data_IF_484044160190
#
_entry.id   IF_484044160190
#
_cell.length_a   1.000
_cell.length_b   1.000
_cell.length_c   1.000
_cell.angle_alpha   90.00
_cell.angle_beta   90.00
_cell.angle_gamma   90.00
#
_symmetry.space_group_name_H-M   'P 1'
#
loop_
_entity.id
_entity.type
_entity.pdbx_description
1 polymer ?
#
# COMPACT_ATOMS: atom_id res chain seq x y z
N UNK A 1 -50.22 -54.90 -20.23
CA UNK A 1 -48.72 -54.36 -19.55
C UNK A 1 -48.36 -55.58 -19.13
N UNK A 2 -46.67 -55.73 -20.05
CA UNK A 2 -46.26 -56.80 -18.95
C UNK A 2 -45.43 -56.64 -17.91
N UNK A 3 -45.95 -57.15 -16.60
CA UNK A 3 -45.13 -56.39 -15.37
C UNK A 3 -44.00 -57.61 -14.98
N UNK A 4 -42.67 -57.68 -15.38
CA UNK A 4 -41.71 -58.43 -15.46
C UNK A 4 -41.22 -57.85 -13.63
N UNK A 5 -41.28 -59.38 -13.01
CA UNK A 5 -40.79 -59.53 -11.40
C UNK A 5 -39.91 -59.89 -10.94
N UNK A 6 -38.28 -59.18 -10.97
CA UNK A 6 -37.24 -59.76 -10.64
C UNK A 6 -36.69 -60.49 -9.42
N UNK A 7 -36.81 -61.68 -8.89
CA UNK A 7 -36.86 -62.06 -7.68
C UNK A 7 -35.66 -61.43 -6.69
N UNK A 8 -35.36 -61.10 -5.43
CA UNK A 8 -34.23 -60.62 -4.58
C UNK A 8 -32.91 -62.01 -5.38
N UNK A 9 -32.03 -61.55 -5.72
CA UNK A 9 -31.08 -62.61 -5.56
C UNK A 9 -30.29 -63.09 -7.02
N UNK A 10 -30.96 -62.24 -7.90
CA UNK A 10 -30.86 -62.84 -9.27
C UNK A 10 -30.17 -61.74 -10.91
N UNK A 11 -28.84 -62.30 -10.42
CA UNK A 11 -28.15 -61.76 -11.75
C UNK A 11 -28.67 -61.77 -12.93
N UNK A 12 -28.86 -60.24 -13.58
CA UNK A 12 -29.51 -60.64 -14.96
C UNK A 12 -28.24 -59.99 -15.81
N UNK A 13 -27.67 -60.77 -16.28
CA UNK A 13 -26.77 -61.11 -17.80
C UNK A 13 -27.53 -60.79 -19.11
N UNK A 14 -27.55 -60.22 -20.16
CA UNK A 14 -27.98 -59.84 -21.18
C UNK A 14 -26.81 -60.05 -22.10
N UNK A 15 -26.60 -60.09 -23.45
CA UNK A 15 -25.70 -60.05 -23.85
C UNK A 15 -26.15 -58.69 -25.27
N UNK A 16 -27.22 -58.62 -24.89
CA UNK A 16 -27.66 -57.14 -25.42
C UNK A 16 -27.78 -55.75 -24.27
N UNK A 17 -28.25 -54.88 -24.87
CA UNK A 17 -28.82 -53.77 -23.64
C UNK A 17 -30.54 -54.22 -23.36
N UNK A 18 -30.59 -53.40 -22.53
CA UNK A 18 -31.95 -53.59 -22.04
C UNK A 18 -33.09 -52.12 -21.95
N UNK A 19 -34.17 -52.17 -22.84
CA UNK A 19 -34.94 -51.38 -23.29
C UNK A 19 -35.97 -51.48 -22.00
N UNK A 20 -36.62 -50.48 -21.68
CA UNK A 20 -37.95 -50.26 -20.26
C UNK A 20 -38.67 -49.17 -20.61
N UNK A 21 -39.63 -49.43 -21.42
CA UNK A 21 -40.75 -47.94 -21.67
C UNK A 21 -40.14 -47.40 -22.86
N UNK A 22 -39.18 -48.23 -23.85
CA UNK A 22 -38.82 -47.63 -25.22
C UNK A 22 -39.51 -48.49 -26.18
N UNK A 23 -39.24 -47.98 -27.56
CA UNK A 23 -39.85 -48.65 -28.90
C UNK A 23 -38.39 -48.54 -29.59
N UNK A 24 -36.82 -48.78 -28.66
CA UNK A 24 -36.06 -49.00 -29.91
C UNK A 24 -34.56 -49.41 -29.16
N UNK A 25 -34.50 -50.62 -29.12
CA UNK A 25 -33.36 -51.64 -28.23
C UNK A 25 -32.05 -50.17 -27.90
N UNK A 26 -31.10 -50.96 -27.20
CA UNK A 26 -30.04 -50.09 -26.95
C UNK A 26 -28.78 -50.41 -27.69
N UNK A 27 -28.44 -50.17 -28.60
CA UNK A 27 -27.24 -50.53 -29.67
C UNK A 27 -25.79 -51.22 -28.80
N UNK A 28 -25.48 -51.27 -27.67
CA UNK A 28 -24.70 -51.79 -27.24
C UNK A 28 -24.86 -52.65 -25.73
N UNK A 29 -23.67 -53.28 -26.07
CA UNK A 29 -23.49 -54.81 -24.99
C UNK A 29 -23.59 -54.01 -23.33
N UNK A 30 -24.59 -54.39 -22.59
CA UNK A 30 -24.71 -53.94 -21.20
C UNK A 30 -25.14 -52.81 -20.95
N UNK A 31 -25.85 -52.44 -21.56
CA UNK A 31 -26.58 -50.45 -21.91
C UNK A 31 -27.95 -50.93 -21.41
N UNK A 32 -28.93 -49.95 -20.46
CA UNK A 32 -30.04 -49.70 -19.67
C UNK A 32 -30.22 -48.60 -20.19
N UNK A 33 -31.44 -48.79 -20.96
CA UNK A 33 -32.14 -47.58 -21.59
C UNK A 33 -33.79 -47.41 -20.56
N UNK A 34 -34.02 -46.63 -19.62
CA UNK A 34 -35.31 -46.42 -19.19
C UNK A 34 -35.77 -45.59 -19.76
N UNK A 35 -36.75 -45.16 -20.27
CA UNK A 35 -37.85 -44.20 -20.48
C UNK A 35 -38.87 -43.78 -19.24
N UNK A 36 -38.43 -43.24 -18.17
CA UNK A 36 -39.04 -42.93 -16.99
C UNK A 36 -38.40 -42.96 -15.53
N UNK A 37 -38.43 -43.46 -14.50
CA UNK A 37 -38.03 -43.14 -13.58
C UNK A 37 -37.52 -44.68 -12.61
N UNK A 38 -35.90 -44.80 -12.83
CA UNK A 38 -35.55 -45.59 -11.83
C UNK A 38 -35.79 -45.42 -10.31
N UNK A 39 -35.83 -46.29 -9.98
CA UNK A 39 -35.80 -46.67 -7.94
C UNK A 39 -34.71 -47.32 -7.70
N UNK A 40 -34.19 -47.08 -6.84
CA UNK A 40 -33.28 -47.92 -6.60
C UNK A 40 -32.48 -47.18 -5.16
N UNK A 41 -32.27 -48.57 -4.41
CA UNK A 41 -31.78 -48.12 -3.05
C UNK A 41 -29.89 -47.81 -3.29
N UNK A 42 -29.13 -48.31 -4.28
CA UNK A 42 -28.08 -48.38 -4.76
C UNK A 42 -27.89 -48.32 -6.05
N UNK A 43 -27.30 -47.41 -6.63
CA UNK A 43 -26.89 -46.89 -7.94
C UNK A 43 -25.01 -47.38 -8.45
N UNK A 44 -24.73 -48.72 -8.36
CA UNK A 44 -23.57 -48.59 -8.40
C UNK A 44 -23.34 -48.62 -10.08
N UNK A 45 -21.82 -47.71 -10.09
CA UNK A 45 -21.41 -47.32 -11.52
C UNK A 45 -19.91 -47.56 -11.29
N UNK A 46 -19.38 -49.00 -11.31
CA UNK A 46 -18.22 -49.05 -11.17
C UNK A 46 -17.31 -49.50 -11.81
N UNK A 47 -17.56 -49.32 -13.40
CA UNK A 47 -17.04 -49.05 -14.32
C UNK A 47 -17.30 -48.47 -15.45
N UNK A 48 -17.63 -47.29 -15.42
CA UNK A 48 -18.55 -46.46 -16.17
C UNK A 48 -19.10 -44.56 -16.24
N UNK A 49 -19.44 -44.01 -16.97
CA UNK A 49 -20.16 -42.97 -17.05
C UNK A 49 -21.72 -42.57 -16.95
N UNK A 50 -22.07 -42.05 -15.32
CA UNK A 50 -23.85 -41.76 -15.21
C UNK A 50 -23.97 -40.31 -15.85
N UNK A 51 -24.98 -40.25 -16.61
CA UNK A 51 -25.15 -39.12 -16.71
C UNK A 51 -26.68 -38.72 -16.60
N UNK A 52 -26.59 -37.90 -16.22
CA UNK A 52 -28.14 -37.65 -16.03
C UNK A 52 -28.53 -36.06 -16.28
N UNK A 53 -29.76 -35.85 -17.42
CA UNK A 53 -30.15 -34.39 -17.68
C UNK A 53 -31.08 -33.71 -16.10
N UNK A 54 -31.07 -34.68 -15.51
CA UNK A 54 -31.95 -34.50 -14.22
C UNK A 54 -32.21 -35.42 -13.22
N UNK A 55 -31.80 -34.73 -11.64
CA UNK A 55 -31.55 -35.88 -10.34
C UNK A 55 -33.31 -35.32 -9.92
N UNK A 56 -33.95 -36.15 -9.56
CA UNK A 56 -35.01 -35.40 -9.28
C UNK A 56 -35.31 -36.59 -7.68
N UNK A 57 -34.79 -36.74 -6.73
CA UNK A 57 -35.08 -37.58 -5.96
C UNK A 57 -34.88 -37.22 -4.05
N UNK A 58 -34.95 -37.45 -3.34
CA UNK A 58 -33.86 -37.53 -2.30
C UNK A 58 -32.26 -37.60 -2.70
N UNK A 59 -31.61 -37.07 -2.57
CA UNK A 59 -30.25 -37.23 -2.72
C UNK A 59 -29.85 -38.18 -1.23
N UNK A 60 -28.58 -39.40 -2.04
CA UNK A 60 -28.72 -39.87 -1.16
C UNK A 60 -27.42 -39.01 0.35
N UNK A 61 -27.30 -39.76 0.92
CA UNK A 61 -26.91 -39.25 2.33
C UNK A 61 -25.29 -38.57 1.68
N UNK A 62 -24.69 -39.02 0.91
CA UNK A 62 -23.37 -38.66 0.37
C UNK A 62 -23.07 -38.85 -1.20
N UNK A 63 -23.02 -37.71 -2.05
CA UNK A 63 -23.41 -37.67 -3.31
C UNK A 63 -21.33 -38.40 -3.75
N UNK A 64 -20.67 -39.08 -3.46
CA UNK A 64 -19.34 -39.56 -4.01
C UNK A 64 -19.60 -39.02 -5.58
N UNK A 65 -18.54 -38.36 -5.78
CA UNK A 65 -18.42 -37.92 -7.61
C UNK A 65 -16.78 -38.81 -7.17
N UNK A 66 -16.82 -39.23 -7.89
CA UNK A 66 -15.46 -40.64 -8.57
C UNK A 66 -14.93 -39.87 -9.69
N UNK A 67 -13.38 -40.16 -10.28
CA UNK A 67 -13.24 -40.01 -11.55
C UNK A 67 -14.44 -40.47 -12.86
N UNK A 68 -14.39 -38.99 -13.70
CA UNK A 68 -15.17 -38.97 -14.60
C UNK A 68 -16.70 -38.65 -14.65
N UNK A 69 -17.80 -38.59 -13.57
CA UNK A 69 -18.77 -38.02 -13.23
C UNK A 69 -19.18 -36.59 -14.00
N UNK A 70 -20.27 -36.69 -14.37
CA UNK A 70 -20.97 -35.42 -15.37
C UNK A 70 -22.08 -35.38 -14.63
N UNK A 71 -22.12 -34.16 -13.88
CA UNK A 71 -23.77 -34.10 -13.76
C UNK A 71 -24.25 -32.84 -14.67
N UNK A 72 -25.35 -32.78 -15.39
CA UNK A 72 -25.92 -31.78 -15.99
C UNK A 72 -27.13 -31.59 -15.34
N UNK A 73 -27.36 -30.40 -15.74
CA UNK A 73 -29.03 -29.72 -15.34
C UNK A 73 -28.88 -29.41 -14.14
N UNK A 74 -29.78 -28.99 -13.25
CA UNK A 74 -29.75 -28.60 -11.73
C UNK A 74 -29.77 -29.76 -10.99
N UNK A 75 -28.81 -29.41 -9.63
CA UNK A 75 -28.54 -30.62 -9.09
C UNK A 75 -28.93 -30.14 -7.56
N UNK A 76 -29.54 -30.99 -6.56
CA UNK A 76 -29.79 -30.49 -5.38
C UNK A 76 -29.25 -31.49 -4.25
N UNK A 77 -28.36 -31.50 -3.64
CA UNK A 77 -28.39 -32.55 -2.25
C UNK A 77 -28.36 -31.92 -1.04
N UNK A 78 -28.51 -32.59 -0.42
CA UNK A 78 -29.30 -31.92 1.50
C UNK A 78 -27.76 -32.66 1.66
N UNK A 79 -26.71 -33.17 1.75
CA UNK A 79 -25.73 -33.98 2.28
C UNK A 79 -24.44 -33.45 1.41
N UNK A 80 -23.34 -34.01 1.66
CA UNK A 80 -21.29 -33.79 0.82
C UNK A 80 -21.76 -33.95 -0.04
N UNK A 81 -21.03 -33.17 -0.64
CA UNK A 81 -20.49 -33.47 -2.09
C UNK A 81 -18.74 -33.94 -1.82
N UNK A 82 -18.98 -34.98 -1.90
CA UNK A 82 -17.02 -35.64 -1.96
C UNK A 82 -16.74 -35.80 -3.39
N UNK A 83 -15.67 -34.89 -3.74
CA UNK A 83 -14.34 -35.20 -4.82
C UNK A 83 -13.43 -35.96 -4.32
N UNK A 84 -13.14 -37.31 -5.55
CA UNK A 84 -12.53 -38.17 -4.76
C UNK A 84 -10.82 -37.33 -5.20
N UNK A 85 -9.88 -38.09 -4.96
CA UNK A 85 -8.28 -37.78 -4.64
C UNK A 85 -8.03 -38.10 -6.56
N UNK A 86 -7.10 -36.58 -6.74
CA UNK A 86 -7.15 -36.26 -8.04
C UNK A 86 -8.30 -36.36 -9.19
N UNK A 87 -9.15 -35.90 -8.59
CA UNK A 87 -10.43 -35.56 -9.09
C UNK A 87 -10.99 -34.59 -9.17
N UNK A 88 -11.75 -33.60 -9.96
CA UNK A 88 -11.75 -32.05 -10.41
C UNK A 88 -13.09 -31.64 -10.18
N UNK A 89 -14.00 -31.16 -9.14
CA UNK A 89 -14.99 -30.36 -9.43
C UNK A 89 -14.93 -28.84 -10.26
N UNK A 90 -15.92 -29.03 -11.09
CA UNK A 90 -15.78 -28.54 -12.26
C UNK A 90 -16.92 -27.75 -12.35
N UNK A 91 -17.07 -26.33 -12.18
CA UNK A 91 -18.59 -25.60 -12.50
C UNK A 91 -18.16 -25.39 -13.94
N UNK A 92 -19.21 -25.13 -15.07
CA UNK A 92 -19.07 -24.57 -16.05
C UNK A 92 -19.65 -23.25 -16.45
N UNK A 93 -19.31 -22.46 -17.23
CA UNK A 93 -19.37 -20.82 -17.67
C UNK A 93 -20.64 -20.42 -17.33
N UNK A 94 -21.15 -19.32 -16.06
CA UNK A 94 -22.59 -19.21 -15.95
C UNK A 94 -23.23 -20.20 -15.29
N UNK A 95 -22.75 -21.44 -14.39
CA UNK A 95 -23.00 -22.17 -13.48
C UNK A 95 -22.42 -21.72 -11.96
N UNK A 96 -23.77 -22.17 -10.93
CA UNK A 96 -23.05 -21.42 -10.05
C UNK A 96 -23.34 -22.57 -8.51
N UNK A 97 -22.14 -22.10 -7.88
CA UNK A 97 -22.63 -23.81 -6.78
C UNK A 97 -23.72 -22.53 -5.18
N UNK A 98 -24.67 -22.76 -5.15
CA UNK A 98 -25.14 -22.31 -4.28
C UNK A 98 -25.54 -23.05 -3.23
N UNK A 99 -24.92 -22.66 -1.57
CA UNK A 99 -25.21 -23.56 -0.59
C UNK A 99 -26.17 -22.19 0.42
N UNK A 100 -27.10 -22.81 1.57
CA UNK A 100 -27.83 -22.13 2.16
C UNK A 100 -26.90 -21.78 3.48
N UNK A 101 -26.00 -22.49 3.80
CA UNK A 101 -24.93 -21.75 4.95
C UNK A 101 -23.82 -22.48 4.70
N UNK A 102 -22.91 -22.01 4.35
CA UNK A 102 -21.34 -22.32 4.25
C UNK A 102 -20.95 -21.63 5.86
N UNK A 103 -20.41 -22.63 6.73
CA UNK A 103 -19.74 -22.16 7.90
C UNK A 103 -18.49 -21.80 7.57
N UNK A 104 -17.54 -22.68 7.05
CA UNK A 104 -16.27 -22.17 6.50
C UNK A 104 -16.04 -22.93 5.16
N UNK A 105 -15.08 -22.76 4.50
CA UNK A 105 -14.04 -23.52 3.64
C UNK A 105 -12.88 -23.72 3.66
N UNK A 106 -12.34 -25.04 4.00
CA UNK A 106 -11.55 -25.73 4.36
C UNK A 106 -10.56 -26.05 3.25
N UNK A 107 -9.08 -25.42 2.81
CA UNK A 107 -8.02 -25.56 1.68
C UNK A 107 -6.90 -26.16 2.31
N UNK A 108 -6.18 -27.27 1.95
CA UNK A 108 -5.08 -27.78 2.07
C UNK A 108 -4.07 -27.01 1.96
N UNK A 109 -4.44 -26.71 0.56
CA UNK A 109 -3.10 -26.30 -0.11
C UNK A 109 -3.65 -24.78 -0.64
N UNK A 110 -4.57 -24.47 -1.48
CA UNK A 110 -4.37 -23.05 -2.30
C UNK A 110 -6.00 -22.87 -2.46
N UNK A 111 -6.39 -21.78 -2.43
CA UNK A 111 -7.44 -21.15 -3.34
C UNK A 111 -7.01 -20.01 -4.36
N UNK A 112 -7.17 -20.37 -5.54
CA UNK A 112 -7.10 -19.68 -6.66
C UNK A 112 -8.66 -18.71 -6.77
N UNK A 113 -9.09 -17.63 -6.99
CA UNK A 113 -10.10 -17.04 -6.85
C UNK A 113 -9.81 -16.94 -8.99
N UNK A 114 -11.11 -16.31 -9.20
CA UNK A 114 -11.15 -15.83 -10.31
C UNK A 114 -10.36 -14.51 -10.93
N UNK A 115 -9.91 -14.48 -12.09
CA UNK A 115 -8.81 -13.47 -12.23
C UNK A 115 -8.76 -12.38 -13.98
N UNK A 116 -8.35 -11.11 -13.49
CA UNK A 116 -8.58 -10.35 -14.95
C UNK A 116 -8.38 -8.97 -14.42
N UNK A 117 -8.14 -8.20 -15.33
CA UNK A 117 -8.17 -6.56 -15.28
C UNK A 117 -9.12 -6.13 -14.88
N UNK A 118 -9.01 -4.52 -14.72
CA UNK A 118 -10.33 -4.46 -14.46
C UNK A 118 -11.06 -3.99 -15.40
N UNK A 119 -11.00 -4.33 -16.70
CA UNK A 119 -12.34 -4.23 -17.73
C UNK A 119 -12.23 -5.54 -18.04
N UNK A 120 -11.99 -6.68 -17.04
CA UNK A 120 -12.05 -7.79 -16.84
C UNK A 120 -13.95 -8.01 -15.76
N UNK A 121 -14.12 -6.78 -15.41
CA UNK A 121 -15.13 -6.97 -14.21
C UNK A 121 -16.63 -7.20 -15.04
N UNK A 122 -16.82 -8.42 -14.39
CA UNK A 122 -18.57 -8.19 -14.45
C UNK A 122 -19.36 -6.82 -14.04
N UNK A 123 -20.40 -6.77 -15.53
CA UNK A 123 -21.50 -5.46 -15.33
C UNK A 123 -21.74 -5.35 -13.83
N UNK A 124 -22.49 -6.56 -13.52
CA UNK A 124 -23.50 -6.52 -12.55
C UNK A 124 -23.11 -7.80 -11.22
N UNK A 125 -21.80 -7.78 -10.54
CA UNK A 125 -21.28 -8.33 -9.14
C UNK A 125 -22.27 -8.55 -9.01
N UNK A 126 -22.54 -9.72 -8.09
CA UNK A 126 -23.06 -9.93 -6.55
C UNK A 126 -22.15 -9.62 -5.60
N UNK A 127 -22.83 -9.01 -4.31
CA UNK A 127 -22.43 -8.28 -3.60
C UNK A 127 -21.64 -9.76 -2.60
N UNK A 128 -20.14 -9.48 -2.26
CA UNK A 128 -19.46 -10.72 -1.78
C UNK A 128 -18.73 -11.29 -2.88
N UNK A 129 -18.84 -11.13 -3.81
CA UNK A 129 -17.97 -11.38 -5.11
C UNK A 129 -16.34 -10.86 -4.99
N UNK A 130 -15.82 -12.22 -5.08
CA UNK A 130 -14.02 -12.05 -4.67
C UNK A 130 -13.28 -12.37 -6.01
N UNK A 131 -12.17 -11.24 -6.59
CA UNK A 131 -11.47 -11.76 -7.51
C UNK A 131 -10.25 -11.29 -7.39
N UNK A 132 -8.94 -12.08 -7.96
CA UNK A 132 -7.40 -11.12 -7.92
C UNK A 132 -7.73 -10.23 -9.46
N UNK A 133 -7.33 -8.90 -9.22
CA UNK A 133 -7.35 -8.06 -9.85
C UNK A 133 -5.59 -8.33 -10.76
N UNK A 134 -5.50 -7.93 -12.06
CA UNK A 134 -4.20 -8.63 -12.32
C UNK A 134 -3.45 -7.06 -12.65
N UNK A 135 -4.15 -5.86 -12.88
CA UNK A 135 -3.69 -5.03 -13.24
C UNK A 135 -3.38 -4.08 -12.18
N UNK A 136 -3.76 -4.70 -10.98
CA UNK A 136 -3.40 -3.47 -9.47
C UNK A 136 -3.03 -4.67 -8.60
N UNK A 137 -2.50 -6.00 -9.23
CA UNK A 137 -2.05 -7.28 -8.43
C UNK A 137 -2.44 -7.33 -7.04
N UNK A 138 -3.89 -7.45 -6.90
CA UNK A 138 -4.22 -7.33 -6.13
C UNK A 138 -5.80 -8.24 -5.86
N UNK A 139 -5.91 -8.46 -4.45
CA UNK A 139 -7.37 -9.61 -4.15
C UNK A 139 -8.55 -8.14 -3.88
N UNK A 140 -9.72 -8.40 -4.34
CA UNK A 140 -10.79 -7.32 -4.68
C UNK A 140 -11.44 -8.28 -3.68
N UNK A 141 -12.97 -7.61 -3.28
CA UNK A 141 -14.53 -7.96 -3.54
C UNK A 141 -15.50 -6.85 -3.71
N UNK A 142 -16.41 -6.73 -4.00
CA UNK A 142 -17.26 -6.08 -4.13
C UNK A 142 -18.55 -5.96 -2.99
N UNK A 143 -18.49 -4.86 -2.68
CA UNK A 143 -19.35 -4.63 -1.44
C UNK A 143 -20.97 -4.51 -1.98
N UNK A 144 -21.37 -4.60 -2.71
CA UNK A 144 -22.46 -4.73 -2.81
C UNK A 144 -22.92 -3.10 -4.04
N UNK A 145 -21.73 -2.04 -3.76
CA UNK A 145 -21.57 -1.02 -4.33
C UNK A 145 -20.56 -0.69 -5.37
N UNK A 146 -19.33 -0.73 -5.04
CA UNK A 146 -18.19 -0.53 -5.34
C UNK A 146 -17.04 -1.54 -5.23
N UNK A 147 -16.24 -1.74 -6.17
CA UNK A 147 -15.11 -3.02 -6.14
C UNK A 147 -14.01 -2.72 -5.02
N UNK A 148 -13.84 -3.41 -3.87
CA UNK A 148 -13.06 -3.03 -3.13
C UNK A 148 -11.80 -3.81 -2.78
N UNK A 149 -10.67 -3.30 -2.27
CA UNK A 149 -9.32 -3.97 -2.24
C UNK A 149 -9.54 -4.86 -1.35
N UNK A 150 -8.48 -5.94 -0.63
CA UNK A 150 -8.31 -6.52 0.38
C UNK A 150 -7.11 -6.10 0.74
N UNK A 151 -6.76 -4.88 1.73
CA UNK A 151 -5.41 -4.37 2.35
C UNK A 151 -5.06 -5.58 3.03
N UNK A 152 -3.61 -5.76 2.87
CA UNK A 152 -2.70 -6.55 4.31
C UNK A 152 -2.94 -6.11 5.60
N UNK A 153 -4.05 -5.87 6.44
CA UNK A 153 -3.28 -5.25 7.59
C UNK A 153 -4.05 -3.98 7.99
N UNK A 154 -5.54 -3.88 7.83
CA UNK A 154 -6.28 -2.60 8.28
C UNK A 154 -5.67 -0.95 8.45
N UNK A 155 -4.45 -1.02 7.64
CA UNK A 155 -3.96 0.00 7.96
C UNK A 155 -3.55 0.46 6.06
N UNK A 156 -4.49 1.87 5.69
CA UNK A 156 -4.00 2.10 4.38
C UNK A 156 -2.72 2.31 4.43
N UNK A 157 -1.74 2.27 3.67
CA UNK A 157 -0.45 2.31 3.42
C UNK A 157 -0.42 3.67 2.58
N UNK A 158 -1.46 4.63 3.00
CA UNK A 158 -1.44 6.10 2.37
C UNK A 158 -0.13 7.17 2.63
N UNK A 159 0.46 7.47 1.32
CA UNK A 159 1.19 8.48 1.62
C UNK A 159 0.24 9.87 0.69
N UNK A 160 0.71 10.93 1.93
CA UNK A 160 -0.12 12.81 1.26
C UNK A 160 1.50 13.18 1.22
N UNK A 161 1.16 13.43 -0.28
CA UNK A 161 2.72 14.55 -0.57
C UNK A 161 1.93 15.85 -1.38
N UNK A 162 2.65 16.41 -1.41
CA UNK A 162 2.29 17.51 -2.09
C UNK A 162 2.89 19.14 -1.32
N UNK A 163 2.35 20.27 -1.81
CA UNK A 163 3.02 21.64 -1.96
C UNK A 163 4.07 21.74 -2.68
N UNK A 164 5.10 22.54 -2.14
CA UNK A 164 6.45 22.73 -2.87
C UNK A 164 6.38 23.85 -4.11
N UNK A 165 7.15 23.68 -5.02
CA UNK A 165 8.14 25.08 -5.81
C UNK A 165 8.36 24.22 -7.41
N UNK A 166 8.28 24.72 -7.98
CA UNK A 166 8.85 24.68 -9.23
C UNK A 166 9.69 25.95 -9.74
N UNK A 167 11.17 25.62 -10.49
CA UNK A 167 12.10 26.78 -10.78
C UNK A 167 11.88 26.49 -12.52
N UNK A 168 12.09 27.51 -13.11
CA UNK A 168 12.35 28.34 -13.00
C UNK A 168 10.79 29.62 -12.82
N UNK A 169 9.65 29.05 -13.12
CA UNK A 169 8.54 29.73 -12.81
C UNK A 169 8.05 30.49 -11.46
N UNK A 170 9.26 30.13 -10.48
CA UNK A 170 8.67 30.76 -9.51
C UNK A 170 7.64 30.40 -8.46
N UNK A 171 7.04 29.45 -8.99
CA UNK A 171 5.28 28.85 -8.69
C UNK A 171 5.47 28.05 -7.62
N UNK A 172 4.74 28.18 -6.28
CA UNK A 172 4.63 27.79 -5.58
C UNK A 172 3.23 26.82 -5.33
N UNK A 173 3.33 26.02 -4.86
CA UNK A 173 1.71 24.96 -5.25
C UNK A 173 1.25 24.95 -3.44
N UNK A 174 -0.28 24.85 -3.41
CA UNK A 174 -0.40 24.27 -1.93
C UNK A 174 -1.44 23.29 -1.90
N UNK A 175 -1.06 22.52 -3.40
CA UNK A 175 -2.24 21.29 -3.67
C UNK A 175 -1.39 20.12 -3.01
N UNK A 176 -2.62 19.01 -2.48
CA UNK A 176 -1.97 17.85 -1.88
C UNK A 176 -2.56 16.96 -2.55
N UNK A 177 -1.46 15.78 -3.15
CA UNK A 177 -1.95 14.54 -3.88
C UNK A 177 -1.41 13.23 -2.35
N UNK A 178 -2.49 12.18 -2.75
CA UNK A 178 -2.05 10.73 -2.18
C UNK A 178 -2.19 9.66 -3.09
N UNK A 179 -1.15 8.54 -2.67
CA UNK A 179 -1.46 7.03 -2.99
C UNK A 179 -0.91 6.18 -1.98
N UNK A 180 -0.76 4.98 -2.68
CA UNK A 180 -1.00 4.04 -2.07
C UNK A 180 0.37 3.37 -2.37
N UNK A 181 1.05 3.33 -0.95
CA UNK A 181 2.39 3.04 -0.92
C UNK A 181 2.26 1.09 -1.22
N UNK A 182 1.60 0.70 -1.00
CA UNK A 182 1.66 -0.70 -0.73
C UNK A 182 1.11 -1.49 -2.26
N UNK A 183 0.34 -0.05 -3.27
CA UNK A 183 0.21 -0.87 -4.43
C UNK A 183 1.02 -0.65 -5.68
N UNK A 184 1.46 0.97 -4.93
CA UNK A 184 1.94 2.02 -6.25
C UNK A 184 1.12 2.05 -7.13
N UNK A 185 1.19 3.01 -8.16
CA UNK A 185 0.43 4.35 -9.02
C UNK A 185 0.70 5.77 -9.16
N UNK A 186 0.15 6.40 -9.93
CA UNK A 186 0.15 8.00 -9.81
C UNK A 186 -0.41 8.20 -8.50
N UNK A 187 -0.09 9.83 -8.45
CA UNK A 187 -0.99 10.16 -7.21
C UNK A 187 -2.59 10.64 -7.78
N UNK A 188 -3.36 10.91 -6.87
CA UNK A 188 -4.52 11.49 -6.98
C UNK A 188 -4.42 12.61 -5.90
N UNK A 189 -5.29 13.91 -6.60
CA UNK A 189 -5.68 15.05 -5.68
C UNK A 189 -6.64 14.63 -4.36
N UNK A 190 -5.91 15.13 -3.31
CA UNK A 190 -6.28 15.13 -1.94
C UNK A 190 -6.83 16.09 -1.54
N UNK A 191 -6.65 17.55 -1.50
CA UNK A 191 -7.27 18.71 -1.16
C UNK A 191 -5.61 19.84 -1.11
N UNK A 192 -5.63 20.66 -0.29
CA UNK A 192 -5.00 22.17 -0.49
C UNK A 192 -4.62 22.46 0.80
N UNK A 193 -3.34 22.86 1.26
CA UNK A 193 -2.95 23.45 2.55
C UNK A 193 -3.87 24.49 3.11
N UNK A 194 -3.95 25.11 4.12
CA UNK A 194 -5.01 26.44 4.51
C UNK A 194 -4.04 27.50 4.19
N UNK A 195 -2.59 27.81 3.94
CA UNK A 195 -1.92 28.91 3.52
C UNK A 195 -1.86 29.66 2.56
N UNK A 196 -2.27 30.07 1.91
CA UNK A 196 -1.81 30.74 0.30
C UNK A 196 -0.46 30.77 0.68
N UNK A 197 0.62 30.61 -0.16
CA UNK A 197 2.14 30.86 -0.40
C UNK A 197 2.94 29.79 0.62
N UNK A 198 2.11 29.41 1.75
CA UNK A 198 2.80 28.47 2.30
C UNK A 198 3.72 27.36 2.04
N UNK A 199 4.11 27.44 0.78
CA UNK A 199 3.89 25.78 0.12
C UNK A 199 5.32 24.75 0.54
N UNK A 200 6.32 25.84 0.49
CA UNK A 200 7.77 25.09 0.14
C UNK A 200 8.51 25.20 1.53
N UNK A 201 9.29 23.86 1.41
CA UNK A 201 10.40 23.80 2.32
C UNK A 201 10.23 23.40 3.94
N UNK A 202 9.05 23.68 4.67
CA UNK A 202 8.71 23.55 5.42
C UNK A 202 8.62 21.88 5.91
N UNK A 203 8.69 21.73 7.65
CA UNK A 203 8.21 20.42 7.91
C UNK A 203 6.78 19.50 7.56
N UNK A 204 7.11 18.30 8.02
CA UNK A 204 5.79 17.25 7.66
C UNK A 204 6.23 16.01 8.62
N UNK A 205 4.78 15.77 9.24
CA UNK A 205 5.20 14.66 10.18
C UNK A 205 3.93 13.91 10.56
N UNK A 206 3.89 13.09 11.42
CA UNK A 206 2.38 12.70 11.28
C UNK A 206 1.95 11.50 11.81
N UNK A 207 0.45 11.13 12.78
CA UNK A 207 0.42 9.67 13.21
C UNK A 207 -0.13 9.01 12.17
N UNK A 208 -1.08 7.82 12.32
CA UNK A 208 -1.79 6.81 11.69
C UNK A 208 -3.14 7.18 11.04
N UNK A 209 -3.38 8.70 11.25
CA UNK A 209 -4.76 9.06 11.63
C UNK A 209 -4.59 10.60 10.82
N UNK A 210 -3.50 11.57 11.65
CA UNK A 210 -3.28 12.92 11.25
C UNK A 210 -1.90 13.20 10.53
N UNK A 211 -1.93 13.84 9.44
CA UNK A 211 -0.62 14.27 8.80
C UNK A 211 -0.53 16.06 8.92
N UNK A 212 0.58 16.41 10.11
CA UNK A 212 1.01 17.75 10.34
C UNK A 212 1.68 18.57 9.29
N UNK A 213 1.74 19.66 9.12
CA UNK A 213 2.32 20.20 7.99
C UNK A 213 3.12 21.44 9.01
N UNK A 214 3.91 21.86 9.13
CA UNK A 214 4.73 23.02 9.78
C UNK A 214 5.37 24.19 8.84
N UNK A 215 4.97 25.29 9.75
CA UNK A 215 6.24 26.46 9.18
C UNK A 215 6.58 26.27 7.52
N UNK A 216 7.13 27.03 6.72
CA UNK A 216 7.59 27.02 5.58
C UNK A 216 7.60 28.30 4.93
N UNK A 217 7.98 28.93 3.55
CA UNK A 217 8.01 29.82 2.87
C UNK A 217 7.23 29.96 1.99
N UNK A 218 6.57 31.25 2.11
CA UNK A 218 5.21 31.75 1.28
C UNK A 218 5.70 32.15 0.01
N UNK A 219 4.74 32.41 -0.66
CA UNK A 219 4.97 33.43 -2.33
C UNK A 219 5.04 34.63 -2.24
N UNK A 220 4.62 35.65 -1.21
CA UNK A 220 4.43 37.10 -0.79
C UNK A 220 6.33 37.37 -1.00
N UNK A 221 6.48 38.70 -2.29
CA UNK A 221 7.32 39.14 -2.13
C UNK A 221 8.35 39.73 -0.79
N UNK A 222 8.98 39.49 -0.40
CA UNK A 222 9.66 39.78 0.85
C UNK A 222 9.12 38.51 1.87
N UNK A 223 9.05 37.49 1.78
CA UNK A 223 8.40 36.91 2.77
C UNK A 223 9.46 36.28 3.44
N UNK A 224 9.28 36.18 5.11
CA UNK A 224 10.00 35.70 5.57
C UNK A 224 9.86 34.45 6.22
N UNK A 225 8.96 33.37 5.87
CA UNK A 225 8.84 32.37 6.59
C UNK A 225 7.51 32.66 7.00
N UNK A 226 6.51 31.75 7.51
CA UNK A 226 5.59 31.34 9.01
C UNK A 226 5.70 30.21 9.52
N UNK A 227 4.87 30.44 10.70
CA UNK A 227 4.66 29.71 11.72
C UNK A 227 3.68 28.90 11.49
N UNK A 228 2.82 28.85 10.83
CA UNK A 228 1.47 28.39 10.84
C UNK A 228 1.50 26.77 11.00
N UNK A 229 0.85 26.06 11.62
CA UNK A 229 0.84 24.46 11.48
C UNK A 229 -0.19 24.17 10.95
N UNK A 230 -0.35 23.46 9.84
CA UNK A 230 -1.96 22.85 9.15
C UNK A 230 -2.00 21.65 9.52
N UNK A 231 -2.88 20.64 9.85
CA UNK A 231 -2.94 19.22 10.07
C UNK A 231 -4.28 18.89 8.53
N UNK A 232 -4.19 17.74 7.93
CA UNK A 232 -5.02 16.59 7.28
C UNK A 232 -5.42 15.39 8.20
N UNK A 233 -6.26 15.19 7.98
CA UNK A 233 -7.22 13.53 8.30
C UNK A 233 -6.83 12.60 6.68
N UNK A 234 -5.33 11.83 7.14
CA UNK A 234 -4.85 11.24 6.26
C UNK A 234 -5.94 9.85 5.71
N UNK A 235 -7.09 9.53 6.14
CA UNK A 235 -7.72 8.74 5.65
C UNK A 235 -9.21 9.45 4.68
N UNK A 236 -9.28 10.57 4.71
CA UNK A 236 -9.84 11.16 4.12
C UNK A 236 -9.39 12.43 3.22
N UNK A 237 -9.68 12.70 2.06
CA UNK A 237 -9.69 14.02 1.18
C UNK A 237 -10.18 15.00 1.52
N UNK A 238 -9.46 16.43 1.35
CA UNK A 238 -9.96 17.56 1.88
C UNK A 238 -8.99 18.51 2.45
N UNK A 239 -9.12 19.81 2.26
CA UNK A 239 -8.52 20.43 2.29
C UNK A 239 -7.80 21.06 4.03
N UNK A 240 -6.65 21.21 4.21
CA UNK A 240 -5.96 21.04 5.83
C UNK A 240 -6.59 22.17 6.64
N UNK A 241 -6.50 21.90 7.54
CA UNK A 241 -7.49 22.72 9.09
C UNK A 241 -5.89 22.93 9.74
N UNK A 242 -6.28 24.43 10.14
CA UNK A 242 -5.08 25.21 10.95
C UNK A 242 -5.59 24.51 12.33
N UNK A 243 -4.05 23.95 12.77
CA UNK A 243 -3.82 23.28 13.86
C UNK A 243 -2.98 24.25 15.19
N UNK A 244 -2.41 25.54 14.71
CA UNK A 244 -1.77 26.48 15.84
C UNK A 244 -0.32 27.13 15.05
N UNK A 245 0.72 27.47 15.67
CA UNK A 245 1.59 28.10 14.91
C UNK A 245 2.49 27.61 15.98
N UNK A 246 3.72 27.40 15.68
CA UNK A 246 5.20 27.14 16.01
C UNK A 246 5.41 28.48 16.76
N UNK A 247 6.85 28.13 17.44
CA UNK A 247 7.20 29.13 18.39
C UNK A 247 7.97 30.40 17.74
N UNK A 248 8.84 30.05 16.33
CA UNK A 248 8.74 31.13 15.69
C UNK A 248 8.49 30.81 14.13
N UNK A 249 9.32 31.82 13.33
CA UNK A 249 8.79 31.68 12.10
C UNK A 249 10.16 30.88 11.04
N UNK A 250 10.28 29.83 10.23
CA UNK A 250 10.75 28.79 9.98
C UNK A 250 10.61 28.65 8.81
N UNK A 251 11.51 28.15 7.93
CA UNK A 251 11.81 27.37 6.71
C UNK A 251 12.97 26.23 6.37
N UNK A 252 12.99 25.62 5.11
CA UNK A 252 14.31 24.70 5.10
C UNK A 252 14.11 23.71 6.08
N UNK A 253 13.51 22.93 6.65
CA UNK A 253 12.96 22.17 7.75
C UNK A 253 12.52 20.97 7.61
N UNK A 254 12.68 20.10 8.65
CA UNK A 254 12.19 18.97 8.47
C UNK A 254 11.39 18.71 10.00
N UNK A 255 10.55 17.48 9.93
CA UNK A 255 9.84 16.99 11.40
C UNK A 255 10.11 15.37 11.24
N UNK A 256 10.20 14.61 12.34
CA UNK A 256 9.73 13.83 13.05
C UNK A 256 8.92 13.14 13.78
N UNK A 257 8.00 12.31 13.57
CA UNK A 257 7.07 11.75 15.11
C UNK A 257 7.11 10.56 15.46
N UNK A 258 6.50 10.37 16.74
CA UNK A 258 5.96 8.81 17.17
C UNK A 258 4.28 9.03 16.68
N UNK A 259 3.51 7.71 17.25
CA UNK A 259 2.14 8.06 17.42
C UNK A 259 1.71 9.13 18.10
N UNK A 260 2.11 9.58 18.75
CA UNK A 260 1.64 10.99 19.99
C UNK A 260 1.92 12.30 19.61
N UNK A 261 3.35 12.52 19.08
CA UNK A 261 4.49 13.42 19.58
C UNK A 261 5.06 13.48 18.30
N UNK A 262 4.34 14.87 17.42
CA UNK A 262 5.80 15.54 16.23
C UNK A 262 6.72 16.29 17.32
N UNK A 263 8.24 16.62 16.47
CA UNK A 263 9.01 16.98 16.35
C UNK A 263 9.71 17.95 15.25
N UNK A 264 9.74 19.33 15.49
CA UNK A 264 10.54 19.24 13.83
C UNK A 264 11.13 20.95 14.20
N UNK A 265 12.64 21.05 13.62
CA UNK A 265 13.57 22.29 13.89
C UNK A 265 12.69 23.33 13.12
N UNK A 266 13.19 24.50 13.63
CA UNK A 266 12.68 26.09 12.59
C UNK A 266 14.08 26.09 11.38
N UNK A 267 15.14 25.63 11.26
CA UNK A 267 15.95 25.64 10.01
C UNK A 267 16.16 27.14 10.25
N UNK A 268 15.94 27.80 8.62
CA UNK A 268 16.42 29.21 8.87
C UNK A 268 15.10 30.02 9.32
N UNK A 269 15.67 31.48 9.75
CA UNK A 269 14.24 32.35 10.29
C UNK A 269 15.15 33.46 9.66
N UNK A 270 14.48 34.42 8.02
CA UNK A 270 14.72 35.46 7.82
C UNK A 270 14.44 36.51 8.05
N UNK A 271 13.83 36.85 8.97
CA UNK A 271 13.85 38.20 9.75
C UNK A 271 15.15 38.17 10.62
N UNK A 272 15.72 37.65 10.84
CA UNK A 272 17.11 37.27 11.28
C UNK A 272 18.26 36.51 10.73
N UNK A 273 18.58 36.91 9.14
CA UNK A 273 18.86 36.21 8.18
C UNK A 273 19.91 35.06 8.56
N UNK A 274 19.67 34.05 9.74
CA UNK A 274 20.30 32.96 10.32
C UNK A 274 19.87 31.82 10.25
N UNK A 275 20.52 30.53 10.46
CA UNK A 275 20.21 29.28 10.71
C UNK A 275 20.12 29.18 12.37
N UNK A 276 19.15 28.48 12.83
CA UNK A 276 18.96 28.22 14.18
C UNK A 276 19.01 27.15 14.83
N UNK A 277 19.07 26.47 15.99
CA UNK A 277 18.94 25.26 16.57
C UNK A 277 17.56 24.16 17.43
N UNK A 278 16.82 25.82 17.32
CA UNK A 278 15.38 25.54 17.57
C UNK A 278 14.72 24.01 17.65
N UNK A 279 14.34 23.50 18.18
CA UNK A 279 13.20 22.87 17.77
C UNK A 279 11.56 23.06 18.57
N UNK A 280 10.69 22.95 17.94
CA UNK A 280 9.48 22.90 18.62
C UNK A 280 8.67 21.09 18.46
N UNK A 281 7.99 21.04 19.25
CA UNK A 281 7.02 20.00 19.25
C UNK A 281 5.66 19.89 19.24
N UNK A 282 4.62 19.12 19.14
CA UNK A 282 3.14 19.52 19.37
C UNK A 282 2.49 18.21 19.44
N UNK A 283 1.63 17.72 20.65
CA UNK A 283 0.67 16.81 20.83
C UNK A 283 -0.42 16.25 19.46
N UNK A 284 0.19 15.18 18.53
CA UNK A 284 -0.33 15.18 17.43
C UNK A 284 -2.07 15.30 17.38
N UNK A 285 -3.04 14.57 18.50
CA UNK A 285 -3.97 14.69 18.48
C UNK A 285 -4.94 15.93 19.08
N UNK A 286 -3.64 16.66 19.53
CA UNK A 286 -4.52 17.82 20.31
C UNK A 286 -3.94 19.30 19.61
N UNK A 287 -5.07 19.74 19.10
CA UNK A 287 -4.59 20.89 18.21
C UNK A 287 -4.09 22.18 19.33
N UNK A 288 -3.19 23.19 18.62
CA UNK A 288 -2.75 23.98 19.64
C UNK A 288 -1.59 24.55 19.19
N UNK A 289 -0.56 25.65 19.69
CA UNK A 289 0.35 26.02 19.20
C UNK A 289 1.38 25.03 19.41
N UNK A 290 2.83 25.19 19.01
CA UNK A 290 3.80 24.55 19.28
C UNK A 290 4.32 25.26 20.46
N UNK A 291 5.15 24.06 21.22
CA UNK A 291 5.83 24.04 22.52
C UNK A 291 7.45 24.40 22.38
N UNK A 292 8.61 24.77 22.93
CA UNK A 292 9.96 24.29 22.42
C UNK A 292 10.36 23.08 23.11
N UNK A 293 10.99 22.43 22.41
CA UNK A 293 11.70 21.07 22.74
C UNK A 293 12.60 20.92 23.25
N UNK A 294 13.75 21.69 22.86
CA UNK A 294 15.03 21.70 22.90
C UNK A 294 16.14 22.33 21.87
N UNK A 295 17.02 21.92 21.65
CA UNK A 295 18.36 22.32 20.55
C UNK A 295 18.89 21.26 19.59
N UNK A 296 18.94 21.89 18.58
CA UNK A 296 20.10 20.27 17.96
C UNK A 296 21.24 20.71 18.21
N UNK A 297 21.96 19.65 17.96
CA UNK A 297 23.53 20.00 18.56
C UNK A 297 24.31 20.90 17.55
N UNK A 298 24.01 22.14 16.78
CA UNK A 298 24.31 22.91 15.95
C UNK A 298 23.16 23.65 15.03
N UNK A 299 23.33 24.65 14.90
CA UNK A 299 22.62 25.66 13.79
C UNK A 299 23.01 25.08 12.33
N UNK A 300 21.42 24.41 11.67
CA UNK A 300 21.45 24.14 10.29
C UNK A 300 19.91 24.11 10.14
N UNK A 301 19.74 23.80 8.63
CA UNK A 301 18.49 23.65 7.74
C UNK A 301 19.00 22.92 6.72
N UNK A 302 17.98 22.92 5.93
CA UNK A 302 17.92 21.77 4.24
C UNK A 302 18.23 20.31 4.79
N UNK A 303 17.90 20.09 6.30
CA UNK A 303 18.02 18.64 6.81
C UNK A 303 16.15 17.72 6.02
N UNK A 304 16.70 16.66 6.37
CA UNK A 304 15.83 15.65 6.02
C UNK A 304 15.50 15.28 7.49
N UNK A 305 14.51 14.29 8.24
CA UNK A 305 14.20 14.19 9.34
C UNK A 305 13.33 12.48 9.49
N UNK A 306 13.75 11.79 10.17
CA UNK A 306 12.72 10.29 10.38
C UNK A 306 13.25 10.11 11.86
N UNK A 307 12.28 9.06 11.88
CA UNK A 307 11.90 8.19 13.27
C UNK A 307 11.57 6.86 13.41
N UNK A 308 12.05 6.19 14.35
CA UNK A 308 11.61 5.25 15.30
C UNK A 308 10.38 5.63 16.17
N UNK A 309 9.55 5.04 16.51
CA UNK A 309 8.62 5.03 17.89
C UNK A 309 9.34 6.09 19.04
N UNK A 310 10.74 5.78 19.48
CA UNK A 310 11.13 6.56 20.46
C UNK A 310 12.15 7.70 19.92
N UNK A 311 12.79 7.46 18.80
CA UNK A 311 14.02 7.79 18.33
C UNK A 311 13.46 8.80 16.92
N UNK A 312 13.98 10.23 17.20
CA UNK A 312 13.77 10.67 16.21
C UNK A 312 15.48 11.23 15.46
N UNK A 313 15.48 11.37 14.71
CA UNK A 313 16.74 11.57 13.30
C UNK A 313 16.93 12.63 12.49
N UNK A 314 17.62 13.42 12.89
CA UNK A 314 17.50 14.80 11.61
C UNK A 314 19.19 14.84 11.20
N UNK A 315 19.03 14.68 10.17
CA UNK A 315 20.26 14.46 9.06
C UNK A 315 20.17 15.22 8.03
N UNK A 316 22.14 15.86 7.39
CA UNK A 316 22.23 16.36 6.74
C UNK A 316 21.59 17.75 6.31
N UNK A 317 23.23 18.65 7.26
CA UNK A 317 22.35 20.13 7.66
C UNK A 317 23.52 20.90 6.61
N UNK A 318 22.96 22.14 5.99
CA UNK A 318 23.52 23.12 5.61
C UNK A 318 23.60 24.56 6.82
N UNK A 319 24.45 25.24 6.92
CA UNK A 319 25.71 25.70 6.59
C UNK A 319 27.02 24.41 7.28
N UNK A 320 26.49 23.81 7.95
CA UNK A 320 27.57 22.22 8.43
C UNK A 320 28.51 21.67 7.66
N UNK A 321 27.90 21.08 6.74
CA UNK A 321 28.52 20.67 5.64
C UNK A 321 29.61 19.22 5.61
N UNK A 322 28.88 18.72 6.86
CA UNK A 322 29.56 17.73 7.42
C UNK A 322 28.80 16.05 7.04
N UNK A 323 27.82 16.24 6.59
CA UNK A 323 26.82 14.99 6.56
C UNK A 323 25.97 14.99 8.27
N UNK A 324 26.46 15.81 9.39
CA UNK A 324 26.05 15.19 10.49
C UNK A 324 24.67 14.72 10.68
N UNK A 325 24.16 13.98 11.51
CA UNK A 325 23.15 13.35 12.03
C UNK A 325 22.91 13.61 13.78
N UNK A 326 22.11 14.49 13.94
CA UNK A 326 21.13 14.82 15.39
C UNK A 326 20.20 13.46 15.66
N UNK A 327 20.44 12.94 17.06
CA UNK A 327 19.29 12.40 17.27
C UNK A 327 18.55 12.49 18.79
N UNK A 328 17.04 12.84 18.66
CA UNK A 328 16.06 12.73 20.23
C UNK A 328 15.64 11.73 20.60
N UNK A 329 14.90 11.71 21.47
CA UNK A 329 14.13 11.08 22.52
C UNK A 329 12.79 11.61 22.37
N UNK A 330 12.23 11.38 21.63
CA UNK A 330 10.71 12.32 20.92
C UNK A 330 9.88 12.26 22.33
N UNK A 331 9.70 11.03 23.04
CA UNK A 331 8.58 11.35 24.44
C UNK A 331 9.33 12.13 25.29
N UNK A 332 10.63 12.73 25.52
CA UNK A 332 11.34 13.95 26.69
C UNK A 332 11.69 14.83 25.45
N UNK A 333 11.67 15.62 26.36
CA UNK A 333 12.18 17.12 25.73
C UNK A 333 13.69 17.61 25.95
N UNK A 334 14.47 18.09 24.94
CA UNK A 334 15.63 18.01 25.61
C UNK A 334 16.77 18.00 24.53
N UNK A 335 17.84 18.61 24.41
CA UNK A 335 18.59 18.98 23.05
C UNK A 335 18.95 17.55 22.97
N UNK A 336 19.11 17.78 21.37
CA UNK A 336 19.55 16.74 20.74
C UNK A 336 21.47 16.19 20.93
N UNK A 337 21.43 15.03 19.93
CA UNK A 337 22.73 14.51 20.85
C UNK A 337 23.44 14.15 19.39
N UNK A 338 25.09 13.96 19.17
CA UNK A 338 25.35 13.52 17.68
C UNK A 338 24.82 12.01 17.41
N UNK A 339 25.01 11.44 16.32
CA UNK A 339 24.13 9.69 16.03
C UNK A 339 25.83 9.90 15.39
N UNK A 340 25.87 10.35 14.27
CA UNK A 340 27.05 10.04 13.23
C UNK A 340 26.94 10.54 11.72
N UNK A 341 27.39 10.45 10.54
CA UNK A 341 27.30 11.12 9.80
C UNK A 341 26.83 10.62 8.26
N UNK A 342 26.37 10.93 7.60
CA UNK A 342 25.62 10.64 6.11
C UNK A 342 26.64 10.82 4.73
N UNK A 343 26.93 9.95 4.09
CA UNK A 343 27.73 10.85 2.38
C UNK A 343 27.81 11.82 2.14
N UNK A 344 25.97 12.50 1.88
CA UNK A 344 26.13 13.62 1.30
C UNK A 344 25.90 14.44 2.84
N UNK A 345 25.90 15.90 2.17
CA UNK A 345 25.97 16.96 3.47
C UNK A 345 24.73 17.10 3.88
N UNK A 346 23.66 17.62 2.35
CA UNK A 346 22.40 18.38 3.42
C UNK A 346 21.30 18.37 1.71
N UNK A 347 20.00 18.67 2.41
CA UNK A 347 19.19 18.29 1.21
C UNK A 347 18.69 16.96 0.60
N UNK A 348 18.96 16.26 1.13
CA UNK A 348 18.50 14.43 0.95
C UNK A 348 16.90 14.59 1.06
N UNK A 349 16.00 13.39 0.40
CA UNK A 349 15.32 12.87 0.70
C UNK A 349 14.94 11.84 1.96
N UNK A 350 13.98 11.67 2.47
CA UNK A 350 14.79 10.79 3.96
C UNK A 350 13.23 10.37 4.46
N UNK A 351 13.08 8.69 4.46
CA UNK A 351 11.97 7.86 5.17
C UNK A 351 12.47 6.79 5.94
N UNK A 352 11.85 6.25 6.94
CA UNK A 352 12.21 5.08 7.61
C UNK A 352 11.13 3.97 8.07
N UNK A 353 11.34 3.05 8.43
CA UNK A 353 10.61 2.26 9.43
C UNK A 353 11.16 2.26 10.47
N UNK A 354 10.50 1.13 11.17
CA UNK A 354 10.87 1.41 12.62
C UNK A 354 12.12 1.16 13.29
N UNK A 355 12.99 0.29 12.28
CA UNK A 355 14.40 0.17 12.60
C UNK A 355 15.31 0.54 11.66
N UNK A 356 15.56 0.92 10.23
CA UNK A 356 16.02 1.83 9.19
C UNK A 356 15.62 3.18 8.50
N UNK A 357 16.53 3.73 8.37
CA UNK A 357 16.56 4.91 8.30
C UNK A 357 17.47 4.98 6.81
N UNK A 358 16.61 5.73 6.10
CA UNK A 358 17.24 6.06 4.64
C UNK A 358 17.30 7.32 3.95
N UNK A 359 18.30 7.84 3.59
CA UNK A 359 18.73 9.14 3.24
C UNK A 359 18.83 9.05 1.28
N UNK A 360 18.28 9.89 1.02
CA UNK A 360 18.43 9.18 -0.71
C UNK A 360 19.13 10.73 -1.44
N UNK A 361 19.79 10.80 -1.89
CA UNK A 361 19.91 12.21 -2.79
C UNK A 361 21.25 13.10 -2.00
N UNK A 362 20.77 14.34 -2.29
CA UNK A 362 21.34 15.20 -1.46
C UNK A 362 22.27 15.88 -2.02
N UNK A 363 23.13 16.52 -1.61
CA UNK A 363 24.53 17.85 -2.12
C UNK A 363 25.61 17.72 -1.72
N UNK A 364 26.85 17.36 -2.20
CA UNK A 364 28.43 17.61 -1.16
C UNK A 364 28.67 18.79 -1.70
N UNK A 365 28.45 19.95 -0.83
CA UNK A 365 29.05 21.68 -1.32
C UNK A 365 30.46 21.67 -0.11
N UNK A 366 31.79 21.82 -1.17
CA UNK A 366 31.43 23.35 -2.28
C UNK A 366 32.06 22.68 -3.34
N UNK A 367 31.81 20.93 -3.97
CA UNK A 367 32.04 20.71 -4.95
C UNK A 367 30.20 20.00 -5.36
N UNK A 368 30.30 21.01 -6.89
CA UNK A 368 28.60 20.54 -7.56
C UNK A 368 29.19 18.93 -7.61
N UNK A 369 28.47 18.17 -6.61
CA UNK A 369 28.44 16.37 -6.63
C UNK A 369 26.92 16.57 -6.25
N UNK A 370 25.98 15.77 -6.77
CA UNK A 370 24.42 15.24 -6.18
C UNK A 370 25.04 13.73 -6.06
N UNK A 371 24.35 13.34 -4.81
CA UNK A 371 24.44 12.26 -4.36
C UNK A 371 23.98 11.47 -5.36
N UNK A 372 24.11 10.22 -5.99
CA UNK A 372 22.98 9.49 -6.51
C UNK A 372 22.60 8.65 -5.26
N UNK A 373 23.52 8.13 -4.30
CA UNK A 373 23.30 6.86 -3.36
C UNK A 373 22.50 7.42 -2.59
N UNK A 374 21.63 6.08 -2.55
CA UNK A 374 20.91 5.73 -0.96
C UNK A 374 21.56 5.33 0.61
N UNK A 375 21.77 5.98 1.35
CA UNK A 375 22.56 5.42 2.59
C UNK A 375 21.39 5.11 3.60
N UNK A 376 22.05 4.44 4.21
CA UNK A 376 20.75 3.50 5.98
C UNK A 376 21.72 3.80 6.72
N UNK A 377 20.91 4.07 7.69
CA UNK A 377 21.30 3.75 9.26
C UNK A 377 20.34 3.22 9.91
N UNK A 378 20.75 2.26 11.12
CA UNK A 378 19.75 1.63 11.99
C UNK A 378 19.69 2.41 13.28
N UNK A 379 18.37 2.72 13.39
CA UNK A 379 17.98 4.15 14.06
C UNK A 379 18.30 3.76 15.54
N UNK A 380 18.47 2.49 16.39
CA UNK A 380 18.25 2.07 17.81
C UNK A 380 19.69 1.96 17.83
N UNK A 381 20.92 2.11 16.73
CA UNK A 381 22.53 2.24 17.30
C UNK A 381 23.39 3.37 16.40
N UNK A 382 24.22 4.80 17.34
CA UNK A 382 24.49 5.44 16.83
C UNK A 382 25.63 4.96 15.84
N UNK A 383 25.60 5.76 14.92
CA UNK A 383 27.04 5.78 13.72
C UNK A 383 26.70 6.19 12.58
N UNK A 384 27.70 6.01 11.85
CA UNK A 384 27.72 6.54 10.30
C UNK A 384 26.69 5.61 9.42
N UNK A 385 26.34 6.47 8.49
CA UNK A 385 25.39 5.63 6.99
C UNK A 385 26.25 4.65 6.06
N UNK A 386 25.78 3.83 6.23
CA UNK A 386 26.40 2.60 5.42
C UNK A 386 25.39 2.91 3.90
N UNK A 387 26.27 2.28 2.87
CA UNK A 387 25.66 2.19 1.43
C UNK A 387 25.11 1.02 1.24
N UNK A 388 23.02 1.87 0.61
CA UNK A 388 22.25 0.94 0.78
C UNK A 388 21.93 0.82 -0.57
N UNK A 389 22.23 1.68 -1.44
CA UNK A 389 21.53 1.51 -3.21
C UNK A 389 22.04 2.56 -3.92
N UNK A 390 21.36 2.55 -5.33
CA UNK A 390 21.11 4.09 -5.55
C UNK A 390 20.18 4.41 -6.01
N UNK A 391 19.41 5.71 -6.52
CA UNK A 391 18.56 6.17 -7.34
C UNK A 391 18.20 6.11 -8.58
N UNK A 392 16.25 5.92 -8.69
CA UNK A 392 16.36 5.06 -10.19
C UNK A 392 16.99 6.29 -11.13
N UNK A 393 17.41 5.26 -12.15
CA UNK A 393 18.02 6.32 -13.66
C UNK A 393 18.96 7.29 -13.71
N UNK A 394 19.99 6.94 -12.44
CA UNK A 394 20.82 8.10 -11.99
C UNK A 394 20.12 9.68 -11.64
N UNK A 395 18.80 9.45 -11.60
CA UNK A 395 18.58 10.53 -11.09
C UNK A 395 18.67 10.99 -9.48
N UNK A 396 19.42 12.61 -9.82
CA UNK A 396 20.30 12.84 -8.81
C UNK A 396 19.21 13.59 -7.76
N UNK A 397 18.47 12.92 -6.48
CA UNK A 397 17.65 13.47 -5.86
C UNK A 397 17.65 14.65 -5.08
N UNK A 398 17.54 15.83 -5.67
CA UNK A 398 17.89 16.72 -4.37
C UNK A 398 16.24 17.26 -4.16
N UNK A 399 16.21 17.66 -3.01
CA UNK A 399 15.19 18.17 -2.07
C UNK A 399 14.00 17.46 -2.29
N UNK A 400 14.04 15.99 -2.73
CA UNK A 400 12.94 15.62 -2.56
C UNK A 400 12.13 14.82 -1.07
N UNK A 401 11.20 14.14 -1.42
CA UNK A 401 10.84 14.03 -0.06
C UNK A 401 10.57 12.55 0.32
N UNK A 402 11.00 12.05 1.23
CA UNK A 402 10.03 10.77 1.69
C UNK A 402 8.86 10.38 2.27
N UNK A 403 8.45 9.14 2.19
CA UNK A 403 7.19 8.64 2.65
C UNK A 403 7.72 7.39 3.04
N UNK A 404 7.20 6.66 3.92
CA UNK A 404 7.36 4.99 4.10
C UNK A 404 6.04 4.34 4.61
N UNK A 405 5.85 2.86 4.36
CA UNK A 405 5.71 2.00 5.35
C UNK A 405 6.23 0.84 5.72
N UNK A 406 6.54 0.34 6.74
CA UNK A 406 7.15 -0.83 7.31
C UNK A 406 7.99 -1.41 6.46
N UNK A 407 7.51 -1.63 5.10
CA UNK A 407 8.87 -2.71 4.32
C UNK A 407 9.08 -1.81 3.25
N UNK A 408 8.45 -0.26 2.63
CA UNK A 408 8.72 0.44 1.58
C UNK A 408 9.34 1.77 1.75
N UNK A 409 10.43 1.97 1.71
CA UNK A 409 10.21 3.63 1.72
C UNK A 409 10.36 4.24 -0.18
N UNK A 410 9.45 5.38 -0.31
CA UNK A 410 9.12 6.33 -1.07
C UNK A 410 9.76 7.29 -1.47
N UNK A 411 10.53 7.63 -2.23
CA UNK A 411 11.36 9.05 -2.67
C UNK A 411 10.46 9.82 -3.62
N UNK A 412 10.01 10.99 -3.71
CA UNK A 412 8.80 11.82 -4.44
C UNK A 412 9.34 13.09 -4.73
N UNK A 413 9.55 12.98 -5.99
CA UNK A 413 9.66 14.11 -6.95
C UNK A 413 11.34 14.77 -6.31
N UNK A 414 11.73 16.15 -6.38
CA UNK A 414 13.00 16.55 -6.26
C UNK A 414 13.57 17.20 -7.66
N UNK A 415 14.54 17.32 -7.71
CA UNK A 415 15.36 17.93 -8.94
C UNK A 415 16.35 16.70 -9.35
N UNK A 416 16.13 16.81 -10.93
CA UNK A 416 17.15 15.86 -11.38
C UNK A 416 18.09 17.11 -11.91
N UNK A 417 19.61 17.15 -11.24
CA UNK A 417 20.71 17.69 -11.61
C UNK A 417 21.26 17.25 -13.34
N UNK A 418 21.04 17.46 -14.28
CA UNK A 418 21.91 16.57 -15.79
C UNK A 418 23.20 17.46 -15.66
N UNK A 419 23.18 18.81 -15.28
CA UNK A 419 24.40 19.25 -15.63
C UNK A 419 24.39 20.62 -14.84
N UNK A 420 25.58 20.95 -14.63
CA UNK A 420 25.94 22.33 -13.63
C UNK A 420 25.26 23.12 -14.29
N UNK A 421 24.00 23.73 -13.33
CA UNK A 421 23.66 24.94 -13.87
C UNK A 421 22.01 24.83 -13.97
N UNK A 422 21.44 23.42 -14.45
CA UNK A 422 20.05 22.83 -15.02
C UNK A 422 19.21 22.20 -13.92
N UNK A 423 18.56 22.64 -13.38
CA UNK A 423 17.75 21.94 -12.35
C UNK A 423 16.85 21.50 -13.05
N UNK A 424 16.35 20.45 -13.46
CA UNK A 424 14.87 20.00 -13.75
C UNK A 424 14.25 19.35 -12.65
N UNK A 425 12.92 19.67 -12.14
CA UNK A 425 11.90 18.99 -11.13
C UNK A 425 11.63 17.67 -11.93
N UNK A 426 11.23 16.49 -11.45
CA UNK A 426 10.56 15.26 -11.54
C UNK A 426 9.30 15.54 -11.11
N UNK A 427 8.37 14.28 -11.63
CA UNK A 427 7.28 13.57 -11.01
C UNK A 427 7.61 12.71 -10.59
N UNK A 428 8.84 11.95 -11.06
CA UNK A 428 8.76 10.11 -10.36
C UNK A 428 8.47 10.16 -8.86
N UNK A 429 8.03 9.01 -9.12
CA UNK A 429 8.17 8.33 -7.31
C UNK A 429 8.78 7.00 -7.26
N UNK A 430 9.61 7.10 -6.48
CA UNK A 430 10.47 5.88 -6.62
C UNK A 430 10.42 5.25 -5.30
N UNK A 431 10.97 3.68 -5.14
CA UNK A 431 10.62 3.11 -3.66
C UNK A 431 11.48 2.09 -3.88
N UNK A 432 12.05 2.06 -2.47
CA UNK A 432 12.99 0.72 -2.06
C UNK A 432 12.42 -0.20 -0.83
N UNK A 433 13.12 -1.23 -0.71
CA UNK A 433 12.64 -2.18 -0.06
C UNK A 433 13.69 -1.36 1.66
N UNK A 434 12.87 -1.83 2.25
CA UNK A 434 14.00 -1.67 3.66
C UNK A 434 14.48 -3.06 3.94
N UNK A 435 14.32 -3.90 3.40
CA UNK A 435 15.22 -5.44 3.81
C UNK A 435 16.08 -6.00 2.88
N UNK A 436 15.93 -5.58 1.43
CA UNK A 436 16.84 -5.49 0.49
C UNK A 436 17.61 -4.77 0.47
N UNK A 437 17.44 -3.59 0.51
CA UNK A 437 18.08 -2.31 -0.35
C UNK A 437 18.50 -2.88 -1.96
N UNK A 438 19.23 -2.17 -2.56
CA UNK A 438 20.03 -2.14 -3.81
C UNK A 438 19.15 -0.65 -4.62
N UNK A 439 19.19 -0.70 -5.87
CA UNK A 439 18.99 -0.02 -7.06
C UNK A 439 17.28 0.28 -6.91
N UNK A 440 16.83 1.31 -6.45
CA UNK A 440 15.09 2.26 -6.39
C UNK A 440 14.76 1.78 -7.83
N UNK A 441 13.17 1.53 -7.70
CA UNK A 441 12.56 0.91 -8.66
C UNK A 441 11.35 2.61 -8.87
N UNK A 442 10.96 2.42 -10.26
CA UNK A 442 9.93 3.66 -10.45
C UNK A 442 8.68 3.02 -9.71
N UNK A 443 7.57 3.75 -9.37
CA UNK A 443 6.70 3.12 -8.62
C UNK A 443 5.07 4.31 -8.95
N UNK A 444 5.55 5.29 -9.53
CA UNK A 444 4.30 5.80 -10.47
C UNK A 444 5.16 7.70 -10.32
N UNK A 445 4.30 8.53 -10.23
CA UNK A 445 4.51 9.90 -11.12
C UNK A 445 3.41 10.33 -10.01
N UNK A 446 3.64 11.93 -9.42
CA UNK A 446 2.91 13.03 -8.85
C UNK A 446 2.35 13.68 -10.20
N UNK A 447 1.36 14.62 -10.05
CA UNK A 447 0.46 15.18 -10.99
C UNK A 447 1.56 16.30 -12.22
N UNK A 448 2.41 16.70 -11.14
CA UNK A 448 3.37 18.00 -11.43
C UNK A 448 4.55 17.61 -11.05
N UNK A 449 5.66 18.20 -11.46
CA UNK A 449 7.15 17.94 -11.02
C UNK A 449 7.34 18.88 -10.17
N UNK A 450 7.75 18.67 -8.91
CA UNK A 450 8.14 19.63 -7.89
C UNK A 450 9.52 19.26 -6.87
N UNK A 451 10.26 20.09 -5.68
CA UNK A 451 10.86 20.40 -4.92
C UNK A 451 10.47 21.09 -3.92
N UNK A 452 11.47 20.20 -2.92
CA UNK A 452 11.02 21.17 -1.50
C UNK A 452 9.47 21.15 -1.04
N UNK A 453 8.85 20.13 -1.74
CA UNK A 453 7.50 19.68 -1.41
C UNK A 453 7.46 18.74 0.09
N UNK A 454 6.23 18.27 0.58
CA UNK A 454 5.78 17.77 1.71
C UNK A 454 5.18 16.70 1.66
N UNK A 455 5.33 16.01 3.04
CA UNK A 455 5.00 13.97 2.70
C UNK A 455 5.18 13.85 4.03
N UNK A 456 3.75 12.90 3.87
CA UNK A 456 2.90 12.08 5.35
C UNK A 456 2.45 11.27 4.76
N UNK A 457 2.70 9.74 5.85
CA UNK A 457 2.13 8.67 5.54
C UNK A 457 1.47 8.17 6.81
N UNK A 458 0.42 7.58 6.73
CA UNK A 458 -0.33 6.91 8.18
C UNK A 458 0.46 5.67 8.76
N UNK A 459 1.81 5.07 7.92
CA UNK A 459 2.00 3.63 8.36
C UNK A 459 4.26 4.23 8.13
N UNK A 460 4.22 5.06 8.91
CA UNK A 460 6.04 5.59 8.51
C UNK A 460 6.72 5.17 9.85
N UNK A 461 7.92 5.14 10.21
CA UNK A 461 8.52 4.07 11.17
C UNK A 461 8.64 4.80 12.62
N UNK A 462 8.18 6.07 12.79
CA UNK A 462 7.56 6.51 14.03
C UNK A 462 6.44 5.75 14.77
N UNK A 463 5.71 5.08 14.05
CA UNK A 463 4.16 4.47 14.23
C UNK A 463 4.41 3.15 15.02
N UNK A 464 5.77 2.99 14.55
CA UNK A 464 5.47 1.40 14.73
C UNK A 464 4.54 0.63 14.12
N UNK A 465 4.79 -0.87 14.13
CA UNK A 465 3.95 -1.29 13.19
C UNK A 465 4.48 -2.50 12.95
N UNK A 466 3.68 -4.09 13.02
CA UNK A 466 3.91 -5.30 12.80
C UNK A 466 3.34 -5.82 11.50
#
# INVERSE_FOLDING_TARGET
>A
MATYRIGIGTEFKLDGGVGIGTDTAPSGLGDLRVEGTIKTEDLDTTSGIATFTRYAGFAPDNLGIDKDTTLTGEHQTTSDIVVGVNSTFTVSTGATVCTSSVESISLTYHFSPPCGGVEDREECPVEGTVRFNKDLNTLGFYNGVDWRQFTVNGSSTRAVVGAGYISPEATYYEDLEYFSISSGGSTISFGNLSSSGGGRSGASFGSSTRGVFATGYGDTPGSTGHNIIDYITIASVGNAIDFGDATDKGYNNDGCSSSTRGVFNLGYIAASPVYNNVMDYVEIATVGNALDFGDLSAVGGWNSAVASPTRGLFGGFYPRNNGSIDRITIASKGNAVEFGNLFTHYGQGACSNSVRAIFAGGTNYPSPGYGLAIQSVIIASDGNAVDFGESYNGAMLYIGRGVASQTRGCITGGSNAIAPGTVDEVTTIQYIDFDSGGKAIAFGDMSIPRRNHRGVSDSHGGLGGY
#
